data_IF_108522724192
#
_entry.id   IF_108522724192
#
_cell.length_a   1.000
_cell.length_b   1.000
_cell.length_c   1.000
_cell.angle_alpha   90.00
_cell.angle_beta   90.00
_cell.angle_gamma   90.00
#
_symmetry.space_group_name_H-M   'P 1'
#
loop_
_entity.id
_entity.type
_entity.pdbx_description
1 polymer ?
#
# COMPACT_ATOMS: atom_id res chain seq x y z
N UNK A 1 -27.07 -2.77 15.72
CA UNK A 1 -27.39 -2.99 14.69
C UNK A 1 -26.62 -2.90 13.63
N UNK A 2 -25.69 -3.95 12.61
CA UNK A 2 -24.43 -3.61 11.85
C UNK A 2 -24.43 -1.98 11.52
N UNK A 3 -23.14 -1.50 11.73
CA UNK A 3 -22.58 -0.12 11.05
C UNK A 3 -22.75 -0.61 9.66
N UNK A 4 -23.37 0.37 8.92
CA UNK A 4 -23.35 0.88 7.47
C UNK A 4 -22.22 1.51 7.32
N UNK A 5 -21.67 1.17 5.78
CA UNK A 5 -20.87 1.70 5.43
C UNK A 5 -20.44 3.31 5.66
N UNK A 6 -21.57 3.97 5.60
CA UNK A 6 -21.13 5.24 5.85
C UNK A 6 -21.21 5.81 7.23
N UNK A 7 -21.56 4.79 8.30
CA UNK A 7 -21.17 5.06 9.92
C UNK A 7 -19.73 4.85 9.56
N UNK A 8 -19.32 3.65 9.24
CA UNK A 8 -17.81 2.92 8.91
C UNK A 8 -16.94 4.35 8.57
N UNK A 9 -17.04 5.24 7.06
CA UNK A 9 -16.54 6.30 6.55
C UNK A 9 -15.68 7.49 6.94
N UNK A 10 -17.64 8.00 7.46
CA UNK A 10 -17.69 8.96 8.55
C UNK A 10 -16.40 8.68 10.28
N UNK A 11 -16.26 7.55 10.62
CA UNK A 11 -15.27 7.17 11.62
C UNK A 11 -13.97 7.28 11.17
N UNK A 12 -13.89 6.83 10.02
CA UNK A 12 -12.55 6.91 9.64
C UNK A 12 -12.01 8.39 9.41
N UNK A 13 -12.73 9.00 8.24
CA UNK A 13 -12.49 10.64 8.14
C UNK A 13 -12.75 11.11 9.35
N UNK A 14 -13.32 10.98 10.57
CA UNK A 14 -13.22 11.43 11.90
C UNK A 14 -11.63 11.87 12.56
N UNK A 15 -11.55 10.09 11.90
CA UNK A 15 -10.31 9.88 12.92
C UNK A 15 -8.97 10.77 12.10
N UNK A 16 -8.93 10.81 11.22
CA UNK A 16 -8.21 11.67 10.12
C UNK A 16 -8.39 13.07 10.16
N UNK A 17 -9.12 13.64 10.72
CA UNK A 17 -9.27 14.89 11.22
C UNK A 17 -9.25 15.55 12.28
N UNK A 18 -9.11 14.43 13.37
CA UNK A 18 -8.96 14.30 14.37
C UNK A 18 -7.28 14.43 14.33
N UNK A 19 -6.64 13.61 13.90
CA UNK A 19 -5.46 13.18 13.58
C UNK A 19 -4.37 14.59 12.95
N UNK A 20 -4.84 14.71 12.26
CA UNK A 20 -4.39 16.32 11.09
C UNK A 20 -4.70 17.58 12.17
N UNK A 21 -5.94 17.64 13.14
CA UNK A 21 -5.92 18.46 14.39
C UNK A 21 -4.85 18.97 15.22
N UNK A 22 -3.96 17.65 15.34
CA UNK A 22 -2.97 17.27 16.29
C UNK A 22 -1.52 17.05 15.58
N UNK A 23 -1.84 18.10 14.41
CA UNK A 23 -0.67 18.28 13.72
C UNK A 23 -0.29 16.66 12.79
N UNK A 24 -0.17 15.47 13.28
CA UNK A 24 -0.61 14.67 12.29
C UNK A 24 -0.46 13.90 11.23
N UNK A 25 0.38 14.02 10.18
CA UNK A 25 0.25 14.00 8.74
C UNK A 25 -0.40 11.84 8.33
N UNK A 26 -1.47 12.02 7.94
CA UNK A 26 -2.13 10.91 7.89
C UNK A 26 -3.05 10.97 6.49
N UNK A 27 -3.56 10.26 5.73
CA UNK A 27 -4.59 9.67 4.71
C UNK A 27 -4.76 8.19 4.56
N UNK A 28 -6.50 8.43 4.45
CA UNK A 28 -7.18 7.02 3.94
C UNK A 28 -6.44 7.08 2.73
N UNK A 29 -5.93 5.62 2.29
CA UNK A 29 -5.65 4.81 1.15
C UNK A 29 -6.72 3.39 0.84
N UNK A 30 -5.82 2.98 -0.08
CA UNK A 30 -6.61 1.72 -1.01
C UNK A 30 -7.82 1.54 -1.24
N UNK A 31 -8.51 0.34 -0.36
CA UNK A 31 -10.21 0.49 -0.97
C UNK A 31 -10.78 1.68 -0.71
N UNK A 32 -10.79 2.09 0.49
CA UNK A 32 -12.03 3.60 0.82
C UNK A 32 -11.48 4.40 -0.02
N UNK A 33 -10.44 4.44 -0.31
CA UNK A 33 -9.85 5.85 -1.07
C UNK A 33 -10.48 5.70 -2.28
N UNK A 34 -10.33 4.19 -3.57
CA UNK A 34 -11.48 3.77 -4.42
C UNK A 34 -12.74 4.31 -4.83
N UNK A 35 -13.00 3.78 -3.54
CA UNK A 35 -14.52 4.44 -3.57
C UNK A 35 -14.36 5.80 -3.21
N UNK A 36 -13.80 6.49 -2.92
CA UNK A 36 -14.27 8.22 -2.78
C UNK A 36 -13.99 8.58 -4.12
N UNK A 37 -12.92 7.63 -4.59
CA UNK A 37 -12.44 8.40 -6.64
C UNK A 37 -13.75 7.80 -7.43
N UNK A 38 -14.57 7.01 -6.74
CA UNK A 38 -15.62 6.38 -7.59
C UNK A 38 -15.15 5.17 -8.65
N UNK A 39 -13.74 4.94 -8.38
CA UNK A 39 -13.49 3.35 -9.08
C UNK A 39 -13.56 2.11 -8.78
N UNK A 40 -14.26 2.12 -7.13
CA UNK A 40 -15.13 0.44 -6.54
C UNK A 40 -16.31 1.50 -6.00
N UNK A 41 -17.29 0.58 -5.97
CA UNK A 41 -18.81 0.43 -5.15
C UNK A 41 -18.97 0.36 -3.36
N UNK A 42 -17.72 -0.65 -2.89
CA UNK A 42 -17.65 -0.79 -1.62
C UNK A 42 -16.08 -1.11 -0.81
N UNK A 43 -15.77 -0.95 0.31
CA UNK A 43 -14.77 -1.64 0.63
C UNK A 43 -15.10 -2.08 2.21
N UNK A 44 -14.60 -3.23 2.74
CA UNK A 44 -14.68 -3.01 4.01
C UNK A 44 -13.58 -2.84 4.99
N UNK A 45 -12.31 -2.74 4.81
CA UNK A 45 -11.31 -2.00 5.77
C UNK A 45 -10.91 -0.89 5.24
N UNK A 46 -10.47 0.07 6.27
CA UNK A 46 -9.42 1.18 6.21
C UNK A 46 -8.12 0.67 6.17
N UNK A 47 -7.12 1.27 5.00
CA UNK A 47 -5.89 1.25 5.02
C UNK A 47 -5.70 3.05 5.28
N UNK A 48 -4.78 2.89 6.30
CA UNK A 48 -4.17 4.30 6.19
C UNK A 48 -2.67 4.63 6.24
N UNK A 49 -2.08 5.93 5.66
CA UNK A 49 -0.69 6.17 5.68
C UNK A 49 -0.92 7.17 6.71
N UNK A 50 0.03 6.87 7.62
CA UNK A 50 0.57 7.71 8.62
C UNK A 50 2.15 8.01 9.10
N UNK A 51 2.37 9.36 8.53
CA UNK A 51 4.33 9.67 8.88
C UNK A 51 4.67 8.70 9.82
N UNK A 52 5.82 8.42 9.74
CA UNK A 52 6.58 6.91 11.15
C UNK A 52 6.93 8.22 11.77
N UNK A 53 7.14 9.37 12.18
CA UNK A 53 7.59 10.32 13.28
C UNK A 53 6.18 10.69 13.61
N UNK A 54 4.86 10.17 13.92
CA UNK A 54 3.57 10.42 14.17
C UNK A 54 3.33 9.33 15.37
N UNK A 55 3.74 8.10 14.76
CA UNK A 55 3.36 6.66 15.02
C UNK A 55 2.87 6.90 16.61
N UNK A 56 3.92 7.31 17.73
CA UNK A 56 3.69 7.49 19.18
C UNK A 56 2.08 8.48 19.35
N UNK A 57 2.06 9.54 18.34
CA UNK A 57 0.68 10.47 18.89
C UNK A 57 0.12 10.20 18.14
N UNK A 58 -0.05 9.35 16.98
CA UNK A 58 -1.43 8.40 16.39
C UNK A 58 -1.83 7.48 17.37
N UNK A 59 -0.66 6.92 18.03
CA UNK A 59 -0.82 5.89 18.85
C UNK A 59 -1.84 6.06 20.02
N UNK A 60 -1.68 7.40 20.56
CA UNK A 60 -2.54 7.97 21.52
C UNK A 60 -4.09 8.24 21.53
N UNK A 61 -3.91 8.84 20.16
CA UNK A 61 -4.94 9.28 19.86
C UNK A 61 -6.12 8.00 19.50
N UNK A 62 -5.33 6.58 19.13
CA UNK A 62 -6.32 5.46 18.97
C UNK A 62 -6.85 5.03 20.27
N UNK A 63 -6.00 5.17 21.78
CA UNK A 63 -6.81 5.04 22.76
C UNK A 63 -7.59 6.13 23.24
N UNK A 64 -8.02 6.58 22.46
CA UNK A 64 -9.14 7.54 22.41
C UNK A 64 -10.59 7.41 21.65
N UNK A 65 -10.46 6.52 20.38
CA UNK A 65 -10.72 6.09 19.65
C UNK A 65 -11.94 4.85 19.51
N UNK A 66 -13.19 5.63 20.17
CA UNK A 66 -13.89 4.92 20.69
C UNK A 66 -15.07 4.57 19.32
N UNK A 67 -15.76 3.39 18.83
CA UNK A 67 -16.58 3.53 18.02
C UNK A 67 -17.69 2.13 18.67
N UNK A 68 -18.48 3.23 19.23
CA UNK A 68 -19.94 2.57 19.66
C UNK A 68 -19.79 1.75 20.96
N UNK A 69 -18.88 2.57 21.45
CA UNK A 69 -18.75 1.72 23.22
C UNK A 69 -17.42 1.16 23.21
N UNK A 70 -17.14 0.43 21.99
CA UNK A 70 -15.65 -0.49 21.55
C UNK A 70 -14.28 0.38 21.30
N UNK A 71 -13.47 0.13 22.28
CA UNK A 71 -11.91 0.88 22.02
C UNK A 71 -10.87 -0.31 21.01
N UNK A 72 -10.22 0.28 20.28
CA UNK A 72 -9.53 -0.64 19.49
C UNK A 72 -8.76 -1.58 20.35
N UNK A 73 -8.25 -2.80 19.37
CA UNK A 73 -7.19 -3.82 20.27
C UNK A 73 -6.28 -4.15 18.15
N UNK A 74 -5.12 -4.70 18.69
CA UNK A 74 -4.39 -5.17 18.09
C UNK A 74 -5.12 -6.34 17.10
N UNK A 75 -4.40 -6.39 16.02
CA UNK A 75 -5.46 -7.49 15.35
C UNK A 75 -4.75 -8.73 15.42
N UNK A 76 -4.75 -10.06 15.60
CA UNK A 76 -3.52 -10.95 15.57
C UNK A 76 -2.47 -10.32 16.22
N UNK A 77 -1.61 -11.75 15.90
CA UNK A 77 -0.03 -11.71 16.42
C UNK A 77 1.09 -11.12 15.31
N UNK A 78 0.48 -11.11 14.28
CA UNK A 78 1.56 -10.71 13.01
C UNK A 78 1.53 -9.43 13.10
N UNK A 79 0.80 -8.88 13.75
CA UNK A 79 1.04 -7.12 13.72
C UNK A 79 1.93 -6.43 14.47
N UNK A 80 2.78 -5.63 13.29
CA UNK A 80 4.21 -4.59 14.58
C UNK A 80 3.50 -3.85 15.15
N UNK A 81 4.25 -3.57 16.29
CA UNK A 81 3.81 -2.31 16.81
C UNK A 81 3.81 -0.85 16.14
N UNK A 82 2.89 0.14 16.62
CA UNK A 82 2.41 1.13 15.87
C UNK A 82 3.69 2.63 16.49
N UNK A 83 5.16 2.12 15.55
CA UNK A 83 5.98 2.67 16.36
C UNK A 83 7.04 3.01 15.04
N UNK A 84 7.44 4.31 15.23
CA UNK A 84 8.41 4.66 13.77
C UNK A 84 9.40 3.97 13.45
N UNK A 85 9.92 3.20 14.12
CA UNK A 85 11.54 2.34 13.26
C UNK A 85 10.85 1.27 12.88
N UNK A 86 9.46 0.42 13.11
CA UNK A 86 9.07 -0.64 11.76
C UNK A 86 7.93 -0.30 11.02
N UNK A 87 7.50 1.33 11.38
CA UNK A 87 7.05 1.75 10.09
C UNK A 87 8.00 2.42 9.04
N UNK A 88 8.79 2.59 9.28
CA UNK A 88 9.93 3.14 8.25
C UNK A 88 10.41 1.86 7.34
N UNK A 89 10.19 1.23 8.42
CA UNK A 89 11.06 -0.20 7.68
C UNK A 89 9.91 -1.14 6.80
N UNK A 90 8.90 -0.56 6.24
CA UNK A 90 7.87 -1.13 5.86
C UNK A 90 6.75 -2.13 6.57
N UNK A 91 6.87 -1.98 7.83
CA UNK A 91 5.97 -2.71 8.49
C UNK A 91 4.58 -2.13 8.57
N UNK A 92 3.72 -3.00 9.13
CA UNK A 92 2.62 -2.33 9.31
C UNK A 92 2.11 -2.77 10.75
N UNK A 93 0.78 -1.60 11.37
CA UNK A 93 0.08 -1.75 12.24
C UNK A 93 -1.30 -1.96 12.08
N UNK A 94 -2.16 -2.96 12.62
CA UNK A 94 -3.45 -3.72 12.34
C UNK A 94 -4.21 -3.58 13.67
N UNK A 95 -5.58 -2.79 13.42
CA UNK A 95 -6.43 -2.63 14.90
C UNK A 95 -7.98 -2.98 14.29
N UNK A 96 -7.91 -3.57 15.09
CA UNK A 96 -10.06 -3.48 15.29
C UNK A 96 -10.65 -3.46 16.20
N UNK A 97 -11.89 -2.67 15.97
CA UNK A 97 -12.77 -2.32 17.21
C UNK A 97 -13.82 -4.00 16.91
N UNK A 98 -14.43 -4.79 18.08
CA UNK A 98 -14.73 -6.14 18.01
C UNK A 98 -16.52 -5.28 18.49
N UNK A 99 -17.12 -4.53 17.11
CA UNK A 99 -18.36 -4.17 17.57
C UNK A 99 -19.53 -5.05 17.40
N UNK A 100 -20.00 -5.44 17.65
CA UNK A 100 -21.61 -6.25 17.43
C UNK A 100 -22.12 -6.18 16.09
N UNK A 101 -21.63 -7.34 15.21
CA UNK A 101 -22.32 -7.33 14.11
C UNK A 101 -21.42 -6.67 12.66
N UNK A 102 -20.35 -6.04 13.06
CA UNK A 102 -19.18 -5.84 12.08
C UNK A 102 -17.79 -5.22 12.71
N UNK A 103 -17.30 -5.71 12.11
CA UNK A 103 -15.64 -5.90 12.81
C UNK A 103 -15.03 -4.70 11.86
N UNK A 104 -15.06 -3.20 12.59
CA UNK A 104 -14.11 -2.36 11.83
C UNK A 104 -12.77 -2.57 12.07
N UNK A 105 -12.11 -2.50 10.61
CA UNK A 105 -10.50 -2.82 10.43
C UNK A 105 -9.37 -1.61 9.75
N UNK A 106 -8.58 -1.13 10.76
CA UNK A 106 -7.72 -0.05 10.52
C UNK A 106 -5.76 -0.72 10.03
N UNK A 107 -5.60 -0.46 8.73
CA UNK A 107 -4.19 -1.48 8.78
C UNK A 107 -3.65 0.06 8.35
N UNK A 108 -2.07 0.65 8.85
CA UNK A 108 -1.51 1.71 9.21
C UNK A 108 -0.16 1.26 8.61
N UNK A 109 0.26 2.31 7.47
CA UNK A 109 1.43 2.00 6.94
C UNK A 109 2.01 3.51 7.66
N UNK A 110 3.31 3.13 7.27
CA UNK A 110 4.53 4.67 7.28
C UNK A 110 4.68 4.88 6.13
N UNK A 111 5.22 3.99 5.42
CA UNK A 111 5.57 3.67 3.76
C UNK A 111 4.48 3.21 2.59
N UNK A 112 3.62 3.96 1.95
CA UNK A 112 3.45 3.51 1.23
C UNK A 112 3.67 2.31 -0.18
N UNK A 113 3.24 1.38 0.02
CA UNK A 113 3.85 -0.08 -0.68
C UNK A 113 4.30 -0.09 -1.92
N UNK A 114 5.02 0.10 -2.66
CA UNK A 114 5.86 0.36 -4.26
C UNK A 114 5.11 1.83 -4.44
N UNK A 115 5.08 2.61 -3.37
CA UNK A 115 5.29 3.86 -3.42
C UNK A 115 6.78 4.49 -4.10
N UNK A 116 5.98 5.29 -5.22
CA UNK A 116 7.79 5.98 -5.48
C UNK A 116 7.93 7.76 -5.23
N UNK A 117 7.23 7.71 -4.77
CA UNK A 117 7.44 8.81 -4.01
C UNK A 117 7.02 8.95 -2.91
N UNK A 118 7.22 10.43 -1.64
CA UNK A 118 6.65 10.51 -0.27
C UNK A 118 4.78 10.95 -0.74
N UNK A 119 4.22 10.10 0.25
CA UNK A 119 2.74 10.15 -0.25
C UNK A 119 1.80 11.30 0.63
N UNK A 120 3.15 11.75 1.52
CA UNK A 120 2.03 13.31 2.21
C UNK A 120 2.38 14.62 1.16
N UNK A 121 2.82 14.65 0.33
CA UNK A 121 3.00 15.38 -0.84
C UNK A 121 1.74 14.88 -1.97
N UNK A 122 1.24 14.20 -1.94
CA UNK A 122 0.18 13.83 -2.60
C UNK A 122 -1.61 13.39 -1.82
N UNK A 123 -1.84 14.47 -1.25
CA UNK A 123 -3.29 14.36 -0.18
C UNK A 123 -4.15 15.27 -1.51
N UNK A 124 -5.36 14.79 -1.28
CA UNK A 124 -6.95 15.10 -2.05
C UNK A 124 -7.64 14.53 -0.73
N UNK A 125 -8.12 15.58 0.15
CA UNK A 125 -8.86 15.68 1.08
C UNK A 125 -8.82 14.53 2.31
N UNK A 126 -9.56 13.63 2.58
CA UNK A 126 -8.75 12.89 3.40
C UNK A 126 -7.65 11.52 3.14
N UNK A 127 -7.91 11.75 2.10
CA UNK A 127 -7.12 10.34 0.79
C UNK A 127 -6.04 10.74 0.42
N UNK A 128 -4.69 10.00 0.49
CA UNK A 128 -4.11 9.64 -0.37
C UNK A 128 -4.39 10.04 -1.57
N UNK A 129 -3.52 10.58 -2.35
CA UNK A 129 -3.69 11.05 -4.05
C UNK A 129 -3.92 9.64 -4.98
N UNK A 130 -4.77 9.82 -6.07
CA UNK A 130 -5.20 8.86 -6.94
C UNK A 130 -3.56 8.07 -7.58
N UNK A 131 -2.41 8.96 -8.03
CA UNK A 131 -0.91 8.46 -8.20
C UNK A 131 -0.72 7.33 -7.13
N UNK A 132 -0.74 7.72 -6.12
CA UNK A 132 0.12 6.75 -4.81
C UNK A 132 -0.95 5.69 -4.79
N UNK A 133 -2.20 6.01 -4.66
CA UNK A 133 -3.25 4.44 -4.56
C UNK A 133 -3.02 3.75 -5.56
N UNK A 134 -2.91 4.47 -6.85
CA UNK A 134 -2.49 3.56 -7.89
C UNK A 134 -1.30 2.73 -8.00
N UNK A 135 -0.35 3.30 -6.86
CA UNK A 135 1.00 2.03 -7.01
C UNK A 135 0.47 1.27 -5.92
N UNK A 136 -0.01 1.44 -5.21
CA UNK A 136 -0.30 0.77 -4.01
C UNK A 136 -1.35 -0.59 -4.79
N UNK A 137 -1.99 -0.40 -5.64
CA UNK A 137 -2.43 -1.52 -6.30
C UNK A 137 -2.25 -1.89 -7.08
N UNK A 138 -0.68 -1.72 -7.32
CA UNK A 138 0.08 -3.21 -8.04
C UNK A 138 0.32 -4.23 -7.08
N UNK A 139 -0.31 -5.12 -6.92
CA UNK A 139 -0.75 -6.38 -5.47
C UNK A 139 -0.09 -7.50 -6.41
N UNK A 140 0.00 -8.51 -6.03
CA UNK A 140 -0.14 -9.94 -6.73
C UNK A 140 -1.58 -10.28 -6.96
N UNK A 141 -3.02 -9.73 -6.53
CA UNK A 141 -3.61 -9.70 -6.93
C UNK A 141 -4.51 -9.25 -8.21
N UNK A 142 -4.81 -10.54 -8.88
CA UNK A 142 -5.60 -9.75 -10.19
C UNK A 142 -6.84 -8.96 -10.07
N UNK A 143 -7.66 -8.71 -9.50
CA UNK A 143 -8.84 -7.80 -9.33
C UNK A 143 -8.27 -6.58 -8.64
N UNK A 144 -6.71 -6.12 -8.37
CA UNK A 144 -6.56 -4.53 -8.28
C UNK A 144 -6.07 -4.05 -9.39
N UNK A 145 -5.74 -5.03 -10.51
CA UNK A 145 -5.11 -4.41 -11.49
C UNK A 145 -5.96 -3.16 -12.54
N UNK A 146 -7.89 -3.46 -12.50
CA UNK A 146 -8.27 -2.95 -13.50
C UNK A 146 -8.27 -1.44 -12.06
N UNK A 147 -8.46 -1.35 -10.74
CA UNK A 147 -8.37 -0.04 -9.93
C UNK A 147 -7.39 0.54 -10.67
N UNK A 148 -5.83 0.14 -10.49
CA UNK A 148 -4.86 0.90 -10.85
C UNK A 148 -5.28 1.65 -12.33
N UNK A 149 -5.56 0.90 -12.94
CA UNK A 149 -5.88 1.44 -14.80
C UNK A 149 -7.23 2.63 -14.74
N UNK A 150 -8.04 2.39 -13.90
CA UNK A 150 -8.95 3.49 -13.77
C UNK A 150 -8.50 4.79 -12.94
N UNK A 151 -7.41 4.16 -11.42
CA UNK A 151 -6.95 5.99 -11.19
C UNK A 151 -6.11 6.51 -11.92
N UNK A 152 -5.31 5.37 -12.73
CA UNK A 152 -4.82 6.19 -14.31
C UNK A 152 -5.46 6.96 -15.08
N UNK A 153 -6.55 6.70 -15.52
CA UNK A 153 -7.91 7.60 -16.18
C UNK A 153 -7.61 9.11 -15.35
N UNK A 154 -8.25 8.43 -14.20
CA UNK A 154 -9.12 9.35 -13.61
C UNK A 154 -7.74 10.59 -13.69
N UNK A 155 -6.13 10.53 -13.70
CA UNK A 155 -5.50 11.32 -13.79
C UNK A 155 -5.14 11.89 -14.29
N UNK A 156 -5.49 11.46 -15.86
CA UNK A 156 -5.24 12.09 -16.99
C UNK A 156 -6.41 12.62 -17.54
N UNK A 157 -8.04 12.80 -16.63
CA UNK A 157 -8.74 13.47 -16.94
C UNK A 157 -8.50 14.43 -16.19
N UNK A 158 -7.63 15.26 -15.23
CA UNK A 158 -7.25 15.95 -14.12
C UNK A 158 -6.09 16.99 -14.78
N UNK A 159 -5.61 16.25 -16.00
CA UNK A 159 -4.14 16.93 -16.61
C UNK A 159 -2.88 16.39 -15.71
N UNK A 160 -2.70 15.34 -15.16
CA UNK A 160 -1.92 14.65 -14.51
C UNK A 160 -1.12 13.60 -15.36
N UNK A 161 -0.15 13.75 -16.23
CA UNK A 161 0.75 13.08 -16.98
C UNK A 161 0.90 11.31 -16.31
N UNK A 162 1.31 11.65 -15.31
CA UNK A 162 1.51 10.29 -14.37
C UNK A 162 0.42 9.31 -14.76
N UNK A 163 -0.38 9.58 -14.63
CA UNK A 163 -1.71 8.25 -15.30
C UNK A 163 -1.33 7.75 -16.30
N UNK A 164 -0.34 7.77 -17.18
CA UNK A 164 -0.47 6.54 -18.27
C UNK A 164 1.14 5.60 -17.79
N UNK A 165 1.59 6.04 -16.46
CA UNK A 165 2.09 5.10 -15.66
C UNK A 165 1.43 3.62 -15.18
N UNK A 166 0.02 4.27 -15.37
CA UNK A 166 -1.11 3.29 -14.39
C UNK A 166 -1.99 2.58 -15.13
N UNK A 167 -1.81 3.07 -16.58
CA UNK A 167 -2.40 1.99 -17.91
C UNK A 167 -2.32 0.71 -17.92
N UNK A 168 -2.96 -0.23 -17.62
CA UNK A 168 -1.99 -1.52 -17.84
C UNK A 168 -3.32 -2.57 -18.58
N UNK A 169 -4.48 -2.22 -18.92
CA UNK A 169 -5.52 -2.93 -19.69
C UNK A 169 -5.12 -2.48 -21.10
N UNK A 170 -5.27 -2.79 -22.43
CA UNK A 170 -4.37 -2.70 -23.12
C UNK A 170 -5.72 -1.87 -24.57
N UNK A 171 -7.02 -2.36 -24.02
CA UNK A 171 -7.61 -1.52 -24.89
C UNK A 171 -7.51 0.17 -23.86
N UNK A 172 -7.75 0.23 -23.04
CA UNK A 172 -7.88 1.69 -22.45
C UNK A 172 -6.64 2.36 -22.86
N UNK A 173 -5.82 1.75 -22.80
CA UNK A 173 -4.38 2.56 -23.23
C UNK A 173 -4.28 2.94 -24.32
N UNK A 174 -4.77 2.32 -25.35
CA UNK A 174 -4.98 2.69 -27.23
C UNK A 174 -5.85 3.64 -27.13
N UNK A 175 -7.19 3.42 -26.58
CA UNK A 175 -8.25 4.07 -26.53
C UNK A 175 -7.77 5.81 -26.09
N UNK A 176 -6.73 5.74 -24.84
CA UNK A 176 -6.71 6.66 -24.19
C UNK A 176 -5.42 7.55 -25.27
N UNK A 177 -4.47 6.74 -25.85
CA UNK A 177 -3.26 7.28 -26.93
C UNK A 177 -3.98 7.95 -28.38
N UNK A 178 -4.91 7.51 -28.21
CA UNK A 178 -5.77 8.03 -29.34
C UNK A 178 -6.44 9.14 -29.19
N UNK A 179 -6.30 10.27 -28.01
CA UNK A 179 -7.09 11.55 -27.85
C UNK A 179 -6.11 12.52 -27.20
N UNK A 180 -4.98 11.66 -26.38
CA UNK A 180 -3.85 11.95 -25.42
C UNK A 180 -2.55 11.94 -25.80
N UNK A 181 -1.25 12.61 -25.91
CA UNK A 181 -0.09 12.38 -26.12
C UNK A 181 0.48 12.08 -24.99
N UNK A 182 1.10 10.62 -25.17
CA UNK A 182 1.76 10.43 -24.00
C UNK A 182 3.31 11.24 -24.06
N UNK A 183 3.41 12.08 -23.20
CA UNK A 183 4.79 12.73 -22.59
C UNK A 183 6.08 11.43 -22.52
N UNK A 184 7.38 11.76 -23.40
CA UNK A 184 8.59 11.39 -23.76
C UNK A 184 9.32 10.82 -22.27
N UNK A 185 8.69 11.97 -20.88
CA UNK A 185 9.24 11.48 -19.59
C UNK A 185 8.58 10.30 -19.47
N UNK A 186 7.37 10.08 -19.65
CA UNK A 186 6.21 8.77 -19.08
C UNK A 186 6.88 7.92 -19.94
N UNK A 187 7.32 7.73 -20.89
CA UNK A 187 8.35 6.85 -21.74
C UNK A 187 9.48 6.24 -20.57
N UNK A 188 10.18 7.12 -20.67
CA UNK A 188 11.53 6.91 -20.14
C UNK A 188 11.08 5.81 -18.25
N UNK A 189 10.34 6.46 -17.91
CA UNK A 189 9.78 5.67 -16.62
C UNK A 189 9.12 4.51 -16.88
N UNK A 190 8.35 4.26 -18.14
CA UNK A 190 7.81 3.05 -18.24
C UNK A 190 7.96 2.59 -19.85
N UNK A 191 9.32 2.05 -20.34
CA UNK A 191 9.27 1.62 -21.56
C UNK A 191 8.39 1.20 -22.47
N UNK A 192 7.30 0.55 -22.01
CA UNK A 192 6.67 -0.63 -22.38
C UNK A 192 5.65 0.43 -23.67
N UNK A 193 5.51 1.77 -22.93
CA UNK A 193 5.05 2.92 -23.36
C UNK A 193 5.42 2.89 -24.79
N UNK A 194 6.63 3.00 -24.83
CA UNK A 194 7.56 3.35 -26.37
C UNK A 194 6.93 2.17 -27.70
N UNK A 195 6.25 1.08 -27.32
CA UNK A 195 6.11 0.15 -27.96
C UNK A 195 4.20 0.98 -28.81
N UNK A 196 3.42 1.81 -27.91
CA UNK A 196 2.97 2.27 -27.57
C UNK A 196 2.64 3.05 -29.14
N UNK A 197 3.40 3.95 -28.70
CA UNK A 197 3.54 5.61 -29.78
C UNK A 197 4.48 4.75 -30.94
N UNK A 198 4.92 3.64 -31.30
CA UNK A 198 5.72 3.00 -32.23
C UNK A 198 4.07 1.93 -33.44
N UNK A 199 2.95 1.82 -32.44
CA UNK A 199 2.50 0.84 -32.81
C UNK A 199 2.24 -0.57 -32.77
N UNK A 200 3.64 -0.59 -32.23
CA UNK A 200 3.89 -2.08 -32.11
C UNK A 200 3.11 -3.05 -31.42
N UNK A 201 2.98 -4.24 -32.58
CA UNK A 201 2.21 -5.62 -31.98
C UNK A 201 1.95 -6.45 -30.93
N UNK A 202 3.65 -6.06 -30.39
CA UNK A 202 4.30 -6.32 -28.82
C UNK A 202 4.15 -5.97 -27.76
N UNK A 203 3.07 -4.23 -28.00
CA UNK A 203 2.59 -3.80 -26.68
C UNK A 203 1.43 -4.68 -25.76
N UNK A 204 0.59 -5.42 -26.32
CA UNK A 204 -0.04 -6.05 -24.86
C UNK A 204 1.03 -7.08 -24.46
N UNK A 205 1.51 -7.92 -25.11
CA UNK A 205 2.81 -8.72 -24.39
C UNK A 205 3.95 -8.03 -23.46
N UNK A 206 4.25 -7.15 -23.80
CA UNK A 206 4.49 -6.17 -22.62
C UNK A 206 3.90 -5.89 -21.26
N UNK A 207 2.61 -5.21 -21.76
CA UNK A 207 1.96 -5.05 -20.51
C UNK A 207 1.51 -6.31 -19.67
N UNK A 208 1.27 -7.27 -20.34
CA UNK A 208 1.38 -8.62 -20.01
C UNK A 208 2.67 -8.71 -18.87
N UNK A 209 3.65 -8.64 -19.42
CA UNK A 209 4.86 -8.97 -18.71
C UNK A 209 5.51 -7.78 -17.60
N UNK A 210 5.13 -6.66 -17.72
CA UNK A 210 4.72 -5.55 -16.60
C UNK A 210 4.00 -6.51 -15.07
N UNK A 211 2.68 -6.48 -15.69
CA UNK A 211 1.60 -6.92 -14.62
C UNK A 211 2.70 -8.61 -13.68
N UNK A 212 3.60 -9.58 -14.64
CA UNK A 212 3.97 -10.56 -14.22
C UNK A 212 4.55 -10.23 -13.58
N UNK A 213 5.77 -9.40 -13.49
CA UNK A 213 6.71 -8.49 -13.23
C UNK A 213 6.36 -8.57 -11.52
N UNK A 214 5.23 -7.32 -11.78
CA UNK A 214 4.80 -6.91 -10.22
C UNK A 214 4.26 -7.75 -9.59
N UNK A 215 3.58 -8.69 -10.25
CA UNK A 215 2.91 -9.74 -9.30
C UNK A 215 4.32 -10.18 -8.76
N UNK A 216 5.19 -10.82 -9.17
CA UNK A 216 6.35 -11.75 -8.14
C UNK A 216 7.03 -10.73 -7.75
N UNK A 217 7.77 -9.49 -8.30
CA UNK A 217 8.07 -8.68 -6.73
C UNK A 217 7.07 -8.41 -5.88
N UNK A 218 5.79 -8.14 -5.97
CA UNK A 218 4.97 -8.01 -4.72
C UNK A 218 4.81 -9.49 -3.63
N UNK A 219 4.53 -10.75 -4.50
CA UNK A 219 4.69 -12.12 -3.59
C UNK A 219 6.43 -11.97 -3.27
N UNK A 220 7.10 -11.87 -3.34
CA UNK A 220 8.81 -12.11 -3.38
C UNK A 220 8.56 -10.87 -1.83
N UNK A 221 8.35 -9.86 -1.97
CA UNK A 221 7.86 -8.72 -0.82
C UNK A 221 7.52 -8.99 0.53
N UNK A 222 6.28 -9.62 0.35
CA UNK A 222 5.45 -10.40 1.22
C UNK A 222 6.10 -11.76 1.83
N UNK A 223 6.90 -12.59 1.00
CA UNK A 223 7.78 -13.57 1.28
C UNK A 223 8.64 -13.35 2.46
N UNK A 224 9.49 -12.21 2.08
CA UNK A 224 10.17 -11.53 2.99
C UNK A 224 10.13 -11.55 3.85
N UNK A 225 8.68 -10.50 4.31
CA UNK A 225 8.01 -10.01 5.26
C UNK A 225 7.45 -10.85 6.40
N UNK A 226 7.04 -12.21 5.75
CA UNK A 226 6.32 -13.73 5.97
C UNK A 226 7.06 -14.16 6.31
N UNK A 227 8.51 -14.65 6.12
CA UNK A 227 9.90 -15.21 6.80
C UNK A 227 10.07 -14.44 8.00
N UNK A 228 10.51 -12.91 7.98
CA UNK A 228 10.95 -12.00 9.30
C UNK A 228 10.27 -12.04 10.56
N UNK A 229 9.01 -12.19 10.17
CA UNK A 229 8.14 -11.89 11.09
C UNK A 229 7.53 -13.38 12.15
N UNK A 230 8.38 -14.53 11.58
CA UNK A 230 8.03 -15.73 12.50
C UNK A 230 8.06 -15.72 14.04
N UNK A 231 9.78 -15.24 14.06
CA UNK A 231 9.90 -15.61 15.77
C UNK A 231 9.23 -14.40 16.50
N UNK A 232 9.23 -13.39 15.78
CA UNK A 232 8.44 -12.04 16.66
C UNK A 232 6.70 -12.30 17.20
N UNK A 233 6.10 -12.99 15.84
CA UNK A 233 4.70 -13.72 15.86
C UNK A 233 4.29 -14.57 17.36
N UNK A 234 5.18 -15.84 17.24
CA UNK A 234 5.22 -16.68 17.83
C UNK A 234 5.34 -16.27 19.54
N UNK A 235 6.29 -15.32 19.93
CA UNK A 235 6.62 -14.70 21.13
C UNK A 235 5.73 -14.01 21.63
N UNK A 236 5.29 -12.90 20.26
CA UNK A 236 3.81 -12.42 21.01
C UNK A 236 2.43 -13.14 21.19
N UNK A 237 2.10 -14.14 20.21
CA UNK A 237 1.31 -15.44 20.55
C UNK A 237 1.14 -15.84 22.28
N UNK A 238 2.41 -16.24 22.62
CA UNK A 238 2.71 -16.71 23.52
C UNK A 238 2.78 -15.48 25.14
N UNK A 239 2.77 -14.47 24.96
CA UNK A 239 2.48 -13.21 25.84
C UNK A 239 1.12 -13.08 26.21
N UNK A 240 0.43 -13.20 27.01
CA UNK A 240 -0.75 -13.20 27.82
C UNK A 240 -1.53 -11.40 27.45
N UNK A 241 -0.10 -10.67 27.65
CA UNK A 241 -0.11 -9.40 27.67
C UNK A 241 -0.55 -9.03 26.69
N UNK A 242 -0.22 -9.55 25.60
CA UNK A 242 -0.46 -9.19 24.13
C UNK A 242 -1.81 -9.31 23.68
N UNK A 243 -2.99 -9.99 24.62
CA UNK A 243 -4.37 -9.95 24.71
C UNK A 243 -4.76 -9.61 25.88
N UNK A 244 -3.83 -8.36 26.41
CA UNK A 244 -4.62 -7.18 27.04
C UNK A 244 -5.49 -6.66 26.75
N UNK A 245 -6.17 -6.40 28.39
CA UNK A 245 -7.71 -5.33 27.66
C UNK A 245 -7.48 -4.41 26.76
N UNK A 246 -6.50 -3.57 27.71
CA UNK A 246 -5.66 -1.87 27.17
C UNK A 246 -4.81 -2.47 26.20
N UNK A 247 -5.12 -1.54 25.69
CA UNK A 247 -4.16 -1.01 23.90
C UNK A 247 -2.66 -0.84 24.33
N UNK A 248 -2.61 0.24 26.01
CA UNK A 248 -1.45 0.27 25.87
C UNK A 248 -0.62 -0.76 26.45
N UNK A 249 -1.24 -2.05 27.11
CA UNK A 249 -0.58 -3.17 27.30
C UNK A 249 0.01 -3.79 26.39
N UNK A 250 -1.41 -4.39 25.15
CA UNK A 250 -1.08 -5.07 24.00
C UNK A 250 0.41 -4.17 23.20
N UNK A 251 0.46 -2.94 23.52
CA UNK A 251 1.51 -2.21 22.54
C UNK A 251 2.72 -2.70 23.32
N UNK A 252 2.80 -2.58 24.56
CA UNK A 252 4.02 -2.59 25.37
C UNK A 252 4.72 -3.89 25.51
N UNK A 253 3.85 -4.88 24.73
CA UNK A 253 4.23 -5.80 24.85
C UNK A 253 4.83 -6.77 23.66
N UNK A 254 4.11 -5.89 22.50
CA UNK A 254 4.47 -5.81 20.96
C UNK A 254 6.08 -5.25 20.93
N UNK A 255 6.28 -4.13 21.31
CA UNK A 255 7.32 -3.19 21.54
C UNK A 255 8.75 -4.24 22.18
N UNK A 256 8.50 -4.65 22.72
CA UNK A 256 9.30 -5.37 24.09
C UNK A 256 9.97 -6.92 23.26
N UNK A 257 8.89 -7.52 22.25
CA UNK A 257 9.00 -8.44 21.51
C UNK A 257 9.32 -8.15 19.86
N UNK A 258 9.46 -6.94 19.96
CA UNK A 258 9.96 -6.61 18.27
C UNK A 258 11.26 -6.44 18.20
N UNK A 259 11.64 -5.31 19.65
CA UNK A 259 13.08 -4.56 20.03
C UNK A 259 14.11 -6.29 19.86
N UNK A 260 13.58 -7.50 20.07
CA UNK A 260 14.51 -8.54 20.53
C UNK A 260 14.39 -9.29 18.73
N UNK A 261 13.19 -9.31 18.46
CA UNK A 261 13.01 -10.26 17.72
C UNK A 261 12.05 -10.06 16.08
N UNK A 262 11.71 -8.54 15.48
CA UNK A 262 11.49 -7.89 14.68
C UNK A 262 12.17 -7.20 14.16
N UNK A 263 12.92 -7.33 12.35
CA UNK A 263 14.06 -7.00 12.14
C UNK A 263 13.31 -5.46 11.78
N UNK A 264 14.17 -4.39 12.20
CA UNK A 264 13.28 -2.93 11.17
C UNK A 264 13.09 -2.88 10.31
N UNK A 265 13.88 -3.28 8.99
CA UNK A 265 13.55 -2.95 7.67
C UNK A 265 14.61 -4.57 7.12
N UNK A 266 13.40 -5.55 6.58
CA UNK A 266 13.77 -6.92 6.64
C UNK A 266 13.75 -6.92 4.94
N UNK A 267 13.35 -5.66 4.20
CA UNK A 267 13.81 -5.84 2.39
C UNK A 267 15.01 -5.44 2.39
N UNK A 268 15.59 -4.58 3.16
CA UNK A 268 16.70 -3.82 3.53
C UNK A 268 17.94 -5.02 3.69
N UNK A 269 17.81 -5.71 4.78
CA UNK A 269 18.58 -6.85 5.05
C UNK A 269 18.46 -7.81 3.96
N UNK A 270 17.45 -8.40 2.98
CA UNK A 270 17.15 -9.45 2.29
C UNK A 270 18.19 -8.40 0.83
N UNK A 271 18.16 -7.49 0.90
CA UNK A 271 18.81 -6.71 -0.87
C UNK A 271 17.85 -5.99 -1.60
N UNK A 272 17.53 -5.01 -1.84
CA UNK A 272 16.44 -4.48 -2.78
C UNK A 272 16.89 -5.17 -4.17
N UNK A 273 18.36 -4.88 -4.36
CA UNK A 273 18.46 -5.43 -5.88
C UNK A 273 18.45 -6.64 -6.09
N UNK A 274 18.60 -7.37 -5.22
CA UNK A 274 18.85 -8.97 -5.72
C UNK A 274 17.35 -9.30 -5.15
N UNK A 275 16.22 -8.34 -4.67
CA UNK A 275 14.93 -8.26 -5.15
C UNK A 275 14.15 -8.54 -6.24
N UNK A 276 14.47 -7.25 -6.75
CA UNK A 276 14.53 -6.86 -8.18
C UNK A 276 14.63 -8.17 -8.95
N UNK A 277 16.05 -8.55 -9.35
CA UNK A 277 16.84 -9.36 -10.05
C UNK A 277 16.09 -11.03 -9.78
N UNK A 278 15.76 -11.08 -8.61
CA UNK A 278 14.80 -12.48 -9.06
C UNK A 278 13.00 -12.39 -9.09
N UNK A 279 12.45 -11.34 -9.15
CA UNK A 279 11.67 -11.07 -9.62
C UNK A 279 11.66 -10.73 -11.32
N UNK A 280 12.45 -10.21 -11.60
CA UNK A 280 13.18 -9.93 -13.41
C UNK A 280 13.38 -11.92 -13.93
N UNK A 281 14.37 -12.35 -13.37
CA UNK A 281 14.35 -13.38 -13.49
C UNK A 281 13.12 -14.83 -13.19
N UNK A 282 12.59 -13.99 -12.47
CA UNK A 282 11.15 -14.91 -12.10
C UNK A 282 9.96 -14.89 -13.44
N UNK A 283 9.42 -13.61 -13.99
CA UNK A 283 9.06 -13.08 -15.13
C UNK A 283 9.52 -13.40 -16.33
N UNK A 284 11.05 -13.71 -16.65
CA UNK A 284 11.61 -13.54 -17.89
C UNK A 284 10.90 -15.39 -18.08
N UNK A 285 10.98 -16.19 -17.49
CA UNK A 285 10.36 -17.32 -17.80
C UNK A 285 8.73 -17.55 -18.64
N UNK A 286 7.95 -16.30 -18.59
CA UNK A 286 6.96 -15.91 -19.46
C UNK A 286 7.33 -15.17 -20.28
N UNK A 287 8.16 -14.38 -20.46
CA UNK A 287 8.13 -13.71 -21.31
C UNK A 287 9.13 -14.08 -21.93
N UNK A 288 8.80 -13.44 -24.10
CA UNK A 288 9.90 -13.46 -24.99
C UNK A 288 11.46 -13.15 -24.54
N UNK A 289 12.49 -13.17 -25.64
CA UNK A 289 13.70 -13.18 -25.04
C UNK A 289 14.00 -11.51 -25.56
N UNK A 290 14.76 -10.45 -24.51
CA UNK A 290 14.48 -9.37 -24.99
C UNK A 290 13.65 -8.66 -23.92
N UNK A 291 11.97 -9.24 -23.82
CA UNK A 291 11.16 -8.03 -23.19
C UNK A 291 11.36 -7.62 -22.24
N UNK A 292 12.44 -7.83 -21.00
CA UNK A 292 12.93 -7.15 -20.14
C UNK A 292 13.45 -6.03 -20.24
N UNK A 293 13.38 -5.74 -21.44
CA UNK A 293 13.94 -4.11 -21.72
C UNK A 293 13.19 -3.28 -21.68
N UNK A 294 11.68 -3.58 -21.57
CA UNK A 294 10.52 -3.18 -21.66
C UNK A 294 9.89 -2.69 -19.97
N UNK A 295 10.10 -3.66 -19.26
CA UNK A 295 10.50 -3.68 -17.94
C UNK A 295 10.33 -1.92 -17.18
N UNK A 296 9.37 -1.59 -16.16
CA UNK A 296 10.14 -0.75 -15.60
C UNK A 296 10.92 -0.37 -14.31
N UNK A 297 11.68 0.58 -14.37
CA UNK A 297 12.52 0.35 -13.22
C UNK A 297 11.78 0.83 -11.75
N UNK A 298 12.26 -0.58 -11.06
CA UNK A 298 11.17 -0.88 -9.76
C UNK A 298 12.08 -0.18 -8.81
N UNK A 299 13.26 0.18 -8.72
CA UNK A 299 14.41 0.51 -8.12
C UNK A 299 13.77 1.82 -6.61
N UNK A 300 13.21 2.64 -7.43
CA UNK A 300 13.06 3.90 -7.16
C UNK A 300 11.32 3.72 -5.86
N UNK A 301 10.59 2.27 -6.12
CA UNK A 301 9.78 1.66 -5.43
C UNK A 301 9.71 1.82 -3.95
N UNK A 302 11.56 1.69 -3.81
CA UNK A 302 11.91 1.01 -2.54
C UNK A 302 12.88 1.96 -1.47
N UNK A 303 13.05 3.67 -2.50
CA UNK A 303 13.97 4.31 -1.58
C UNK A 303 13.20 4.82 -0.54
N UNK A 304 12.22 4.71 -0.25
CA UNK A 304 11.58 5.54 1.10
C UNK A 304 11.63 4.46 2.05
N UNK A 305 12.34 3.18 1.91
CA UNK A 305 12.66 2.25 2.78
C UNK A 305 14.07 2.07 3.11
N UNK A 306 15.04 3.22 2.68
CA UNK A 306 16.69 3.44 1.98
C UNK A 306 16.66 4.27 3.65
N UNK A 307 15.99 5.36 4.23
CA UNK A 307 16.30 6.20 4.96
C UNK A 307 15.99 5.53 6.85
#
# INVERSE_FOLDING_TARGET
MPLSYAELEQFYEGLVSRARSRGITCAITSGMACVAFGVAQATKDCDLLCVPDAAGDFFKLLGEADLGGQMPSYRGHLTAPLDSRWLRGGWTSHFVWDTPGVEAYLDIFGVAPRGSSPWEAELQGFYAGPHIVAEMKRTNREKDWPFATALGVKLLETGDPRGWLHLFNYDVLVQTARKLCCPAAMVALRPALALLIEADERLEFALKGEIEFWNRLDRLRLEVYGRAVRPYMLAVKADHRSSAPSLAGQHQARLEHAEQLLPVSPLRQYGIQRLIDEAQAQAARFLPPGALRWLPDAGKCFNLLAE
#
